data_IF_721153180985
#
_entry.id   IF_721153180985
#
_cell.length_a   1.000
_cell.length_b   1.000
_cell.length_c   1.000
_cell.angle_alpha   90.00
_cell.angle_beta   90.00
_cell.angle_gamma   90.00
#
_symmetry.space_group_name_H-M   'P 1'
#
loop_
_entity.id
_entity.type
_entity.pdbx_description
1 polymer ?
#
# COMPACT_ATOMS: atom_id res chain seq x y z
N UNK A 1 11.60 -13.58 21.58
CA UNK A 1 10.80 -14.46 21.45
C UNK A 1 9.48 -13.85 20.52
N UNK A 2 9.47 -14.10 19.35
CA UNK A 2 8.31 -13.75 18.29
C UNK A 2 6.87 -14.65 18.03
N UNK A 3 5.98 -13.89 19.11
CA UNK A 3 4.70 -14.51 19.12
C UNK A 3 4.27 -14.26 17.56
N UNK A 4 4.33 -15.22 17.10
CA UNK A 4 3.56 -15.11 15.51
C UNK A 4 2.10 -15.36 15.85
N UNK A 5 1.22 -14.59 16.20
CA UNK A 5 0.12 -14.04 16.31
C UNK A 5 -0.79 -15.48 15.18
N UNK A 6 -1.78 -16.39 15.57
CA UNK A 6 -2.17 -16.70 14.59
C UNK A 6 -3.08 -15.83 14.07
N UNK A 7 -3.31 -15.82 12.33
CA UNK A 7 -4.33 -15.49 11.85
C UNK A 7 -5.88 -16.22 12.11
N UNK A 8 -6.67 -15.74 12.94
CA UNK A 8 -7.62 -16.44 13.27
C UNK A 8 -8.27 -16.94 11.92
N UNK A 9 -8.83 -17.59 11.78
CA UNK A 9 -9.20 -18.56 10.25
C UNK A 9 -11.00 -18.50 9.77
N UNK A 10 -10.77 -17.38 10.25
CA UNK A 10 -12.76 -16.90 9.89
C UNK A 10 -12.55 -16.53 8.36
N UNK A 11 -13.22 -17.23 7.81
CA UNK A 11 -13.94 -17.35 6.39
C UNK A 11 -14.94 -15.97 6.11
N UNK A 12 -15.16 -14.97 7.47
CA UNK A 12 -15.79 -13.87 6.87
C UNK A 12 -15.10 -12.89 7.86
N UNK A 13 -15.66 -11.61 7.71
CA UNK A 13 -15.16 -10.50 8.49
C UNK A 13 -16.10 -10.43 9.54
N UNK A 14 -15.54 -10.12 11.04
CA UNK A 14 -16.03 -10.17 12.28
C UNK A 14 -16.88 -8.86 12.27
N UNK A 15 -18.51 -9.01 12.33
CA UNK A 15 -18.53 -7.63 13.30
C UNK A 15 -19.75 -7.20 11.82
N UNK A 16 -20.13 -6.09 11.79
CA UNK A 16 -21.33 -5.61 10.93
C UNK A 16 -20.69 -4.25 10.40
N UNK A 17 -20.61 -3.94 9.12
CA UNK A 17 -19.83 -3.27 8.19
C UNK A 17 -21.15 -2.20 7.38
N UNK A 18 -21.44 -1.37 7.95
CA UNK A 18 -23.19 -0.41 7.59
C UNK A 18 -23.73 -0.83 6.07
N UNK A 19 -21.93 -0.50 5.55
CA UNK A 19 -22.67 -0.53 3.99
C UNK A 19 -21.96 -2.22 2.85
N UNK A 20 -22.27 -2.77 3.85
CA UNK A 20 -21.94 -4.34 3.34
C UNK A 20 -22.50 -5.46 4.18
N UNK A 21 -23.31 -6.01 3.04
CA UNK A 21 -24.10 -7.56 3.77
C UNK A 21 -22.83 -8.67 4.36
N UNK A 22 -21.91 -8.52 5.62
CA UNK A 22 -21.27 -9.28 5.86
C UNK A 22 -21.59 -10.33 6.43
N UNK A 23 -22.74 -10.80 6.83
CA UNK A 23 -23.38 -12.32 6.79
C UNK A 23 -23.48 -12.87 5.82
N UNK A 24 -23.38 -12.24 4.59
CA UNK A 24 -23.55 -12.91 2.96
C UNK A 24 -22.23 -12.71 2.45
N UNK A 25 -20.94 -12.11 3.19
CA UNK A 25 -19.98 -11.77 2.23
C UNK A 25 -19.04 -12.80 2.70
N UNK A 26 -18.56 -13.93 1.62
CA UNK A 26 -17.28 -14.74 2.14
C UNK A 26 -16.13 -14.11 2.43
N UNK A 27 -15.46 -13.90 3.20
CA UNK A 27 -13.92 -13.14 3.43
C UNK A 27 -12.93 -13.40 4.02
N UNK A 28 -11.78 -14.30 3.74
CA UNK A 28 -10.62 -14.54 4.68
C UNK A 28 -9.81 -13.67 4.94
N UNK A 29 -9.41 -13.54 6.75
CA UNK A 29 -8.39 -12.46 6.80
C UNK A 29 -7.08 -12.48 6.45
N UNK A 30 -6.71 -11.69 5.56
CA UNK A 30 -5.15 -12.17 4.81
C UNK A 30 -4.53 -11.34 5.73
N UNK A 31 -4.56 -10.17 5.93
CA UNK A 31 -3.36 -9.35 7.01
C UNK A 31 -4.26 -8.89 8.05
N UNK A 32 -3.77 -8.97 9.56
CA UNK A 32 -3.77 -7.94 10.92
C UNK A 32 -2.76 -7.36 11.25
N UNK A 33 -1.70 -7.42 10.57
CA UNK A 33 -0.51 -6.75 11.16
C UNK A 33 -0.46 -5.09 10.71
N UNK A 34 -1.04 -4.96 9.69
CA UNK A 34 -0.91 -3.71 9.13
C UNK A 34 -1.93 -2.87 9.97
N UNK A 35 -0.64 -1.26 10.28
CA UNK A 35 -0.74 -0.23 11.68
C UNK A 35 -2.17 0.40 11.27
N UNK A 36 -3.26 0.42 10.33
CA UNK A 36 -4.29 0.96 10.39
C UNK A 36 -5.52 0.31 9.84
N UNK A 37 -5.44 -0.57 9.65
CA UNK A 37 -6.50 -1.70 8.89
C UNK A 37 -6.43 -3.24 9.13
N UNK A 38 -7.50 -3.59 9.04
CA UNK A 38 -6.79 -5.17 8.73
C UNK A 38 -7.81 -5.55 7.36
N UNK A 39 -6.95 -6.68 6.12
CA UNK A 39 -7.29 -6.70 5.57
C UNK A 39 -8.36 -7.90 5.08
N UNK A 40 -8.80 -8.21 4.75
CA UNK A 40 -9.94 -9.44 4.04
C UNK A 40 -10.07 -9.16 2.67
N UNK A 41 -9.90 -10.81 2.01
CA UNK A 41 -9.87 -11.31 0.78
C UNK A 41 -11.62 -11.43 0.71
N UNK A 42 -12.09 -11.20 -0.40
CA UNK A 42 -13.22 -11.52 -0.98
C UNK A 42 -13.23 -12.40 -2.25
N UNK A 43 -13.61 -13.79 -2.24
CA UNK A 43 -12.89 -14.60 -3.80
C UNK A 43 -14.21 -14.06 -4.33
N UNK A 44 -14.19 -14.07 -5.85
CA UNK A 44 -15.11 -14.61 -6.73
C UNK A 44 -15.50 -13.16 -7.67
N UNK A 45 -16.84 -12.72 -8.01
CA UNK A 45 -16.63 -11.64 -8.51
C UNK A 45 -17.75 -10.93 -8.27
N UNK A 46 -17.71 -9.86 -8.59
CA UNK A 46 -18.65 -8.63 -8.09
C UNK A 46 -19.36 -7.99 -10.14
N UNK A 47 -20.87 -7.47 -9.56
CA UNK A 47 -21.37 -6.86 -10.78
C UNK A 47 -20.86 -5.49 -10.94
N UNK A 48 -20.60 -5.03 -11.93
CA UNK A 48 -20.27 -3.82 -12.40
C UNK A 48 -21.43 -3.30 -13.41
N UNK A 49 -21.89 -2.68 -14.06
CA UNK A 49 -22.62 -2.50 -14.95
C UNK A 49 -23.50 -3.18 -15.44
N UNK A 50 -23.96 -4.37 -14.69
CA UNK A 50 -24.69 -5.78 -14.82
C UNK A 50 -23.94 -6.40 -15.34
N UNK A 51 -22.67 -6.55 -15.77
CA UNK A 51 -21.87 -7.85 -15.74
C UNK A 51 -21.16 -8.36 -14.65
N UNK A 52 -21.19 -9.65 -14.66
CA UNK A 52 -19.97 -10.14 -13.74
C UNK A 52 -18.62 -10.30 -13.76
N UNK A 53 -18.02 -9.43 -13.08
CA UNK A 53 -15.96 -9.06 -13.25
C UNK A 53 -16.01 -10.34 -12.35
N UNK A 54 -15.35 -11.58 -12.73
CA UNK A 54 -14.57 -12.26 -11.40
C UNK A 54 -13.09 -11.68 -11.26
N UNK A 55 -13.34 -11.26 -10.38
CA UNK A 55 -12.13 -10.53 -9.90
C UNK A 55 -12.33 -10.84 -8.05
N UNK A 56 -11.12 -10.81 -7.89
CA UNK A 56 -10.81 -11.27 -6.56
C UNK A 56 -10.89 -9.72 -5.84
N UNK A 57 -11.58 -9.51 -4.50
CA UNK A 57 -11.31 -7.90 -4.17
C UNK A 57 -10.88 -8.22 -2.31
N UNK A 58 -9.96 -6.84 -2.68
CA UNK A 58 -9.36 -6.65 -1.13
C UNK A 58 -10.21 -5.35 -0.24
N UNK A 59 -11.19 -5.72 1.47
CA UNK A 59 -11.47 -5.18 1.84
C UNK A 59 -10.56 -4.52 2.77
N UNK A 60 -10.61 -3.26 3.10
CA UNK A 60 -9.29 -2.78 4.48
C UNK A 60 -10.22 -2.17 4.93
N UNK A 61 -10.15 -2.68 6.14
CA UNK A 61 -11.42 -1.98 7.68
C UNK A 61 -10.63 -1.43 8.59
N UNK A 62 -10.62 0.43 9.00
CA UNK A 62 -10.16 0.55 9.43
C UNK A 62 -9.81 0.20 11.17
N UNK A 63 -9.07 0.28 11.54
CA UNK A 63 -9.00 0.01 13.57
C UNK A 63 -10.20 1.25 13.97
N UNK A 64 -9.51 2.38 13.96
CA UNK A 64 -10.06 3.29 14.86
C UNK A 64 -11.03 3.47 14.40
N UNK A 65 -12.10 4.43 15.23
CA UNK A 65 -12.95 5.25 14.85
C UNK A 65 -12.68 6.61 13.97
N UNK A 66 -13.26 6.86 13.19
CA UNK A 66 -12.94 7.27 11.77
C UNK A 66 -14.06 8.72 11.71
N UNK A 67 -14.00 9.62 12.10
CA UNK A 67 -14.81 10.88 11.43
C UNK A 67 -14.69 10.76 9.84
N UNK A 68 -16.12 11.66 9.35
CA UNK A 68 -16.19 11.81 7.98
C UNK A 68 -14.86 12.65 7.53
N UNK A 69 -14.15 13.83 7.98
CA UNK A 69 -13.61 14.15 7.81
C UNK A 69 -12.32 14.00 7.13
N UNK A 70 -11.74 12.52 8.44
CA UNK A 70 -10.71 11.82 8.11
C UNK A 70 -10.70 11.40 6.79
N UNK A 71 -11.85 10.51 7.16
CA UNK A 71 -12.19 9.72 5.59
C UNK A 71 -12.26 10.33 4.81
N UNK A 72 -11.96 11.69 4.35
CA UNK A 72 -12.36 12.51 3.28
C UNK A 72 -10.84 12.57 3.27
N UNK A 73 -9.86 12.56 4.14
CA UNK A 73 -8.40 13.39 3.83
C UNK A 73 -7.74 11.72 3.61
N UNK A 74 -8.04 10.45 4.12
CA UNK A 74 -7.47 9.28 3.74
C UNK A 74 -8.22 9.08 1.97
N UNK A 75 -9.50 9.54 1.58
CA UNK A 75 -9.51 9.58 0.10
C UNK A 75 -8.76 10.14 -0.50
N UNK A 76 -8.59 12.03 -0.39
CA UNK A 76 -7.94 12.40 -0.85
C UNK A 76 -6.46 12.37 -1.16
N UNK A 77 -5.60 11.87 -0.42
CA UNK A 77 -4.25 11.62 0.09
C UNK A 77 -4.16 10.27 -1.07
N UNK A 78 -5.07 9.04 -0.92
CA UNK A 78 -4.95 8.22 -2.04
C UNK A 78 -5.41 8.57 -3.54
N UNK A 79 -6.12 9.73 -3.65
CA UNK A 79 -6.49 10.09 -5.04
C UNK A 79 -4.88 10.48 -5.68
N UNK A 80 -4.20 11.78 -4.85
CA UNK A 80 -2.86 12.14 -5.21
C UNK A 80 -2.16 11.29 -5.75
N UNK A 81 -1.64 9.94 -4.71
CA UNK A 81 -0.88 8.89 -5.21
C UNK A 81 -1.34 8.63 -6.42
N UNK A 82 -2.53 7.90 -6.43
CA UNK A 82 -3.21 7.05 -7.61
C UNK A 82 -2.49 8.21 -9.04
N UNK A 83 -3.35 9.96 -9.12
CA UNK A 83 -2.82 10.49 -10.10
C UNK A 83 -1.56 11.04 -10.51
N UNK A 84 -0.43 10.52 -9.53
CA UNK A 84 1.09 10.27 -9.68
C UNK A 84 1.57 9.27 -10.17
N UNK A 85 0.97 8.11 -9.74
CA UNK A 85 1.63 6.89 -9.95
C UNK A 85 0.85 5.83 -11.40
N UNK A 86 -0.25 6.59 -11.63
CA UNK A 86 -1.36 5.80 -12.74
C UNK A 86 -1.78 4.54 -11.97
N UNK A 87 -1.16 2.97 -13.05
CA UNK A 87 -1.58 2.03 -12.89
C UNK A 87 -1.01 1.01 -11.59
N UNK A 88 -0.13 1.99 -11.01
CA UNK A 88 1.15 1.10 -10.08
C UNK A 88 -0.13 1.26 -8.88
N UNK A 89 -1.22 1.84 -8.49
CA UNK A 89 -1.86 2.03 -7.52
C UNK A 89 -3.27 1.60 -7.56
N UNK A 90 -3.81 0.69 -6.95
CA UNK A 90 -4.90 0.01 -7.35
C UNK A 90 -6.04 0.74 -7.58
N UNK A 91 -6.72 0.61 -8.50
CA UNK A 91 -8.29 1.36 -8.53
C UNK A 91 -8.93 1.22 -6.90
N UNK A 92 -9.14 1.46 -5.87
CA UNK A 92 -10.10 1.72 -4.80
C UNK A 92 -11.05 2.74 -4.26
N UNK A 93 -12.17 2.43 -3.94
CA UNK A 93 -13.54 2.69 -3.45
C UNK A 93 -13.01 2.94 -2.11
N UNK A 94 -13.27 4.20 -1.82
CA UNK A 94 -13.44 4.34 -0.33
C UNK A 94 -15.39 4.30 0.54
N UNK A 95 -15.15 3.92 1.67
CA UNK A 95 -16.57 4.51 1.41
C UNK A 95 -16.72 4.57 2.96
N UNK A 96 -17.53 5.52 3.73
CA UNK A 96 -17.71 6.00 5.26
C UNK A 96 -18.54 5.68 6.06
N UNK A 97 -18.69 4.74 6.36
CA UNK A 97 -19.56 3.96 7.04
C UNK A 97 -19.58 3.71 8.57
N UNK A 98 -20.15 2.76 9.07
CA UNK A 98 -20.19 2.39 10.47
C UNK A 98 -19.91 0.85 10.93
N UNK A 99 -18.89 0.61 11.17
CA UNK A 99 -18.30 -0.57 11.69
C UNK A 99 -18.65 -1.17 13.18
N UNK A 100 -19.05 -1.88 13.42
CA UNK A 100 -19.85 -2.36 14.79
C UNK A 100 -20.47 -1.30 15.21
N UNK A 101 -20.94 -0.04 14.54
CA UNK A 101 -21.94 1.11 15.13
C UNK A 101 -21.37 1.81 15.09
N UNK A 102 -19.72 1.97 14.69
CA UNK A 102 -18.96 3.09 15.25
C UNK A 102 -18.89 3.52 14.17
N UNK A 103 -18.82 5.50 13.89
CA UNK A 103 -18.62 5.38 12.61
C UNK A 103 -17.01 5.46 12.20
N UNK A 104 -16.46 4.78 10.96
CA UNK A 104 -15.40 4.91 10.33
C UNK A 104 -15.03 4.52 8.60
N UNK A 105 -14.48 3.85 8.11
CA UNK A 105 -14.01 3.50 6.77
C UNK A 105 -13.69 2.51 6.39
N UNK A 106 -13.97 2.22 5.23
CA UNK A 106 -13.38 1.08 4.14
C UNK A 106 -13.04 1.05 2.83
N UNK A 107 -11.68 0.53 2.40
CA UNK A 107 -11.61 0.82 1.31
C UNK A 107 -11.48 -0.95 0.36
N UNK A 108 -11.96 -0.66 -0.76
CA UNK A 108 -12.50 -1.56 -1.39
C UNK A 108 -11.32 -1.57 -3.17
N UNK A 109 -10.39 -2.66 -3.11
CA UNK A 109 -10.02 -2.73 -4.42
C UNK A 109 -9.87 -4.12 -5.12
N UNK A 110 -9.27 -4.01 -6.19
CA UNK A 110 -8.90 -5.34 -6.49
C UNK A 110 -7.75 -6.30 -6.01
N UNK A 111 -7.60 -7.47 -5.94
CA UNK A 111 -6.57 -7.86 -5.59
C UNK A 111 -5.12 -8.08 -6.31
N UNK A 112 -4.25 -7.15 -5.82
CA UNK A 112 -2.91 -7.43 -6.42
C UNK A 112 -2.20 -9.04 -6.21
N UNK A 113 -2.19 -10.09 -7.20
CA UNK A 113 -1.22 -11.37 -7.14
C UNK A 113 0.41 -10.83 -7.14
N UNK A 114 0.75 -10.57 -5.44
CA UNK A 114 2.51 -10.59 -5.28
C UNK A 114 2.82 -11.56 -5.86
N UNK A 115 3.98 -11.28 -6.37
CA UNK A 115 4.83 -12.08 -6.67
C UNK A 115 6.15 -11.93 -6.56
N UNK A 116 6.81 -10.90 -6.10
CA UNK A 116 8.05 -10.21 -5.49
C UNK A 116 7.85 -8.92 -4.60
N UNK A 117 8.15 -9.04 -3.79
CA UNK A 117 8.75 -7.90 -2.67
C UNK A 117 9.96 -7.40 -3.23
N UNK A 118 9.87 -6.29 -3.87
CA UNK A 118 10.92 -5.64 -4.08
C UNK A 118 11.29 -4.12 -3.28
N UNK A 119 11.00 -3.81 -2.31
CA UNK A 119 10.65 -2.93 -1.60
C UNK A 119 11.55 -3.94 0.00
N UNK A 120 11.53 -4.66 0.12
CA UNK A 120 12.64 -6.20 0.99
C UNK A 120 13.96 -5.91 0.79
N UNK A 121 15.00 -5.74 1.44
CA UNK A 121 16.67 -5.35 0.97
C UNK A 121 16.89 -6.66 1.02
N UNK A 122 16.62 -7.81 1.97
CA UNK A 122 16.79 -9.19 1.82
C UNK A 122 17.02 -9.74 0.31
N UNK A 123 16.04 -9.12 -0.50
CA UNK A 123 15.73 -10.02 -1.76
C UNK A 123 16.65 -8.87 -2.96
N UNK A 124 17.43 -7.94 -2.34
CA UNK A 124 18.60 -7.44 -3.30
C UNK A 124 19.59 -8.24 -4.30
N UNK A 125 19.80 -9.37 -3.92
CA UNK A 125 20.49 -10.87 -4.84
C UNK A 125 19.59 -10.46 -5.92
N UNK A 126 18.57 -10.99 -5.61
CA UNK A 126 17.64 -11.11 -6.64
C UNK A 126 16.89 -10.07 -7.41
N UNK A 127 16.36 -8.91 -7.34
CA UNK A 127 16.47 -7.71 -7.56
C UNK A 127 16.90 -7.04 -8.21
N UNK A 128 18.12 -6.35 -8.67
CA UNK A 128 19.09 -5.93 -9.52
C UNK A 128 19.15 -6.82 -10.69
N UNK A 129 19.28 -8.51 -11.15
CA UNK A 129 19.02 -9.02 -12.21
C UNK A 129 17.96 -9.45 -12.72
N UNK A 130 17.07 -9.01 -11.82
CA UNK A 130 15.55 -9.21 -12.21
C UNK A 130 15.11 -7.73 -13.05
N UNK A 131 15.20 -6.74 -12.19
CA UNK A 131 14.73 -5.11 -13.03
C UNK A 131 15.98 -4.56 -14.16
N UNK A 132 17.11 -5.63 -14.43
CA UNK A 132 17.97 -5.82 -15.66
C UNK A 132 17.41 -6.03 -16.42
N UNK A 133 16.19 -7.55 -16.61
CA UNK A 133 15.49 -7.67 -17.66
C UNK A 133 13.93 -6.96 -17.97
N UNK A 134 13.75 -6.14 -16.55
CA UNK A 134 12.39 -5.78 -16.97
C UNK A 134 12.41 -3.84 -17.01
N UNK A 135 12.89 -3.66 -18.60
CA UNK A 135 12.58 -2.38 -18.89
C UNK A 135 11.12 -1.38 -18.05
N UNK A 136 10.38 -2.20 -18.65
CA UNK A 136 9.11 -1.48 -17.97
C UNK A 136 8.92 -1.17 -16.51
N UNK A 137 9.50 -2.27 -15.81
CA UNK A 137 9.58 -2.21 -14.44
C UNK A 137 10.28 -1.04 -13.04
N UNK A 138 11.54 -0.65 -14.49
CA UNK A 138 12.96 0.43 -13.96
C UNK A 138 12.12 1.41 -14.51
N UNK A 139 11.13 1.61 -15.60
CA UNK A 139 10.49 2.59 -16.00
C UNK A 139 9.52 3.00 -14.94
N UNK A 140 8.66 2.11 -13.96
CA UNK A 140 7.79 2.00 -13.44
C UNK A 140 8.49 2.69 -11.46
N UNK A 141 9.56 1.97 -11.63
CA UNK A 141 10.35 2.15 -10.03
C UNK A 141 10.77 3.71 -10.46
N UNK A 142 11.17 4.28 -11.44
CA UNK A 142 11.70 5.70 -11.54
C UNK A 142 10.61 6.72 -11.49
N UNK A 143 9.57 6.32 -12.25
CA UNK A 143 8.24 6.93 -12.13
C UNK A 143 8.00 7.09 -10.53
N UNK A 144 8.02 6.21 -9.81
CA UNK A 144 7.69 5.86 -8.10
C UNK A 144 8.75 6.74 -7.46
N UNK A 145 10.16 6.65 -7.62
CA UNK A 145 10.70 7.35 -7.04
C UNK A 145 11.15 9.24 -7.23
N UNK A 146 10.56 9.31 -8.66
CA UNK A 146 10.55 10.66 -8.93
C UNK A 146 9.38 11.82 -8.23
N UNK A 147 8.54 10.79 -8.32
CA UNK A 147 6.91 11.21 -7.50
C UNK A 147 7.30 11.26 -5.75
N UNK A 148 8.20 10.19 -5.02
CA UNK A 148 8.11 10.22 -3.94
C UNK A 148 9.28 11.36 -3.74
N UNK A 149 10.16 11.49 -4.21
CA UNK A 149 11.28 12.88 -4.57
C UNK A 149 10.16 14.27 -4.26
N UNK A 150 9.11 14.05 -5.09
CA UNK A 150 8.66 15.39 -5.29
C UNK A 150 7.80 15.71 -4.38
N UNK A 151 7.15 14.79 -3.74
CA UNK A 151 6.77 15.03 -2.57
C UNK A 151 7.58 15.32 -1.52
N UNK A 152 8.44 15.08 -0.96
CA UNK A 152 9.12 15.15 0.11
C UNK A 152 10.04 16.78 0.20
N UNK A 153 10.16 16.97 -1.04
CA UNK A 153 10.36 18.24 -1.60
C UNK A 153 9.72 19.41 -1.46
N UNK A 154 8.23 18.78 -1.66
CA UNK A 154 7.14 20.45 -1.16
C UNK A 154 6.81 21.14 0.17
N UNK A 155 6.41 22.43 -0.15
CA UNK A 155 6.59 22.58 1.15
C UNK A 155 5.89 22.25 2.60
N UNK A 156 5.24 21.15 2.17
CA UNK A 156 4.75 20.59 3.27
C UNK A 156 5.06 19.25 2.97
N UNK A 157 6.24 19.09 3.26
CA UNK A 157 7.42 17.19 3.41
C UNK A 157 6.76 16.73 3.59
N UNK A 158 5.98 15.86 2.44
CA UNK A 158 5.26 14.55 2.90
C UNK A 158 5.94 13.00 2.39
N UNK A 159 6.67 11.71 3.16
CA UNK A 159 7.24 10.65 2.59
C UNK A 159 5.85 9.50 2.53
N UNK A 160 6.50 9.25 1.44
CA UNK A 160 5.34 7.85 1.23
C UNK A 160 5.74 6.70 2.12
N UNK A 161 4.69 5.87 2.77
CA UNK A 161 4.93 5.44 3.81
C UNK A 161 4.85 4.03 2.91
N UNK A 162 6.43 3.50 3.42
CA UNK A 162 7.26 2.52 3.02
C UNK A 162 7.69 1.22 4.22
N UNK A 163 7.02 1.84 5.63
CA UNK A 163 7.26 0.99 6.69
C UNK A 163 6.93 0.27 6.77
N UNK A 164 5.31 -0.58 6.09
CA UNK A 164 5.29 -1.72 5.81
C UNK A 164 6.03 -2.73 4.78
N UNK A 165 6.66 -3.77 5.24
CA UNK A 165 7.40 -4.10 4.10
C UNK A 165 6.66 -4.93 2.79
N UNK A 166 5.56 -4.55 2.85
CA UNK A 166 4.62 -5.53 1.48
C UNK A 166 3.98 -4.11 0.99
N UNK A 167 4.45 -2.94 1.23
CA UNK A 167 3.90 -1.78 0.78
C UNK A 167 4.26 -1.71 -1.10
N UNK A 168 4.97 -1.85 -1.28
CA UNK A 168 5.67 -2.06 -2.75
C UNK A 168 6.28 -3.01 -3.00
N UNK A 169 5.64 -3.98 -4.38
CA UNK A 169 5.96 -5.25 -5.02
C UNK A 169 5.80 -4.89 -6.23
N UNK A 170 6.20 -6.14 -6.71
CA UNK A 170 5.71 -6.71 -8.41
C UNK A 170 4.69 -7.75 -8.27
N UNK A 171 3.92 -7.43 -9.02
CA UNK A 171 2.78 -8.68 -9.37
C UNK A 171 3.30 -9.77 -10.45
N UNK A 172 2.46 -10.63 -10.32
CA UNK A 172 2.48 -11.94 -11.56
C UNK A 172 2.65 -11.12 -12.87
N UNK A 173 2.35 -10.28 -13.22
CA UNK A 173 2.81 -9.59 -14.51
C UNK A 173 3.73 -8.78 -14.93
N UNK A 174 4.62 -8.87 -13.61
CA UNK A 174 5.81 -8.18 -13.47
C UNK A 174 5.47 -6.50 -13.18
N UNK A 175 3.99 -6.15 -13.06
CA UNK A 175 3.76 -4.57 -12.87
C UNK A 175 4.26 -4.18 -11.41
N UNK A 176 5.10 -2.98 -11.16
CA UNK A 176 5.16 -2.48 -9.95
C UNK A 176 3.67 -1.95 -9.07
N UNK A 177 3.69 -2.04 -7.80
CA UNK A 177 1.97 -2.15 -7.26
C UNK A 177 2.62 -1.46 -5.87
N UNK A 178 1.84 -0.25 -5.69
CA UNK A 178 1.83 0.26 -4.41
C UNK A 178 0.33 -0.27 -3.55
N UNK A 179 0.54 -0.83 -2.43
CA UNK A 179 -0.18 -1.81 -1.57
C UNK A 179 -1.51 -1.12 -0.79
N UNK A 180 -0.52 -0.08 -0.07
CA UNK A 180 -1.41 0.69 0.77
C UNK A 180 -2.32 1.58 0.80
N UNK A 181 -3.27 2.05 1.52
CA UNK A 181 -4.82 2.64 1.06
C UNK A 181 -4.86 3.61 2.23
N UNK A 182 -4.39 3.42 3.67
CA UNK A 182 -4.65 4.16 4.57
C UNK A 182 -3.66 4.96 5.50
N UNK A 183 -2.82 6.36 5.20
CA UNK A 183 -1.83 7.04 6.14
C UNK A 183 -0.88 6.69 4.79
N UNK A 184 -1.00 6.68 3.69
CA UNK A 184 -0.18 6.55 2.46
C UNK A 184 1.29 7.27 2.62
N UNK A 185 1.20 8.49 3.34
CA UNK A 185 2.15 9.63 3.54
C UNK A 185 2.14 9.99 5.35
N UNK A 186 3.70 10.17 5.52
CA UNK A 186 3.94 10.51 6.81
C UNK A 186 4.28 11.89 6.58
N UNK A 187 3.43 13.09 7.34
CA UNK A 187 3.67 13.76 7.10
C UNK A 187 4.41 14.81 8.12
N UNK A 188 6.16 15.20 7.70
CA UNK A 188 6.64 15.61 8.48
C UNK A 188 6.48 17.04 9.83
N UNK A 189 5.86 17.44 9.15
CA UNK A 189 4.98 19.17 10.02
C UNK A 189 4.38 18.54 11.20
N UNK A 190 3.68 16.94 11.22
CA UNK A 190 3.45 16.15 11.98
C UNK A 190 4.03 16.07 13.19
N UNK A 191 5.59 16.00 13.01
CA UNK A 191 6.91 15.38 13.85
C UNK A 191 6.81 16.85 15.19
N UNK A 192 6.45 17.98 15.36
CA UNK A 192 6.98 19.17 15.66
C UNK A 192 5.43 19.41 16.55
N UNK A 193 4.40 18.77 15.83
CA UNK A 193 2.96 19.26 16.22
C UNK A 193 2.81 19.23 17.64
N UNK A 194 3.36 19.00 18.56
CA UNK A 194 3.53 18.66 19.93
C UNK A 194 4.93 19.43 21.15
N UNK A 195 4.66 19.43 21.90
CA UNK A 195 5.86 20.30 22.93
C UNK A 195 6.82 19.17 22.81
N UNK A 196 7.03 17.68 22.48
CA UNK A 196 7.53 16.96 22.41
C UNK A 196 7.86 16.00 21.06
N UNK A 197 8.68 15.49 20.45
CA UNK A 197 8.42 14.72 19.43
C UNK A 197 7.87 13.39 19.27
N UNK A 198 7.44 12.68 18.52
CA UNK A 198 6.85 11.50 18.07
C UNK A 198 8.10 10.58 17.25
N UNK A 199 8.47 10.22 18.34
CA UNK A 199 9.64 9.30 18.48
C UNK A 199 9.17 7.88 17.23
N UNK A 200 7.72 7.66 17.44
CA UNK A 200 7.19 6.09 16.20
C UNK A 200 7.06 6.90 14.93
N UNK A 201 6.37 8.10 14.81
CA UNK A 201 6.39 8.47 13.50
C UNK A 201 7.32 9.07 13.18
N UNK A 202 8.76 9.83 14.33
CA UNK A 202 10.17 9.49 13.35
C UNK A 202 10.55 8.54 12.75
N UNK A 203 10.26 7.30 13.64
CA UNK A 203 11.16 5.88 13.26
C UNK A 203 10.55 5.43 11.77
N UNK A 204 8.78 5.42 11.27
CA UNK A 204 8.66 5.37 10.46
C UNK A 204 9.10 6.15 9.43
N UNK A 205 9.24 7.19 9.41
CA UNK A 205 9.88 8.73 8.25
C UNK A 205 11.07 7.80 8.06
N UNK A 206 11.90 7.54 9.08
CA UNK A 206 13.45 7.29 8.48
C UNK A 206 13.64 5.92 7.80
N UNK A 207 12.93 4.84 8.67
CA UNK A 207 12.97 4.00 8.06
C UNK A 207 12.27 4.08 6.22
N UNK A 208 10.97 4.50 6.03
CA UNK A 208 10.60 5.11 4.57
C UNK A 208 11.85 5.52 3.89
N UNK A 209 12.41 6.45 4.50
CA UNK A 209 13.19 7.08 3.56
C UNK A 209 14.34 6.08 3.42
N UNK A 210 15.38 5.28 4.43
CA UNK A 210 16.14 4.48 4.41
C UNK A 210 15.56 3.56 2.93
N UNK A 211 14.07 3.06 2.89
CA UNK A 211 13.79 2.15 1.88
C UNK A 211 14.08 2.62 0.65
N UNK A 212 13.64 4.15 0.56
CA UNK A 212 13.56 5.05 -0.91
C UNK A 212 15.02 4.87 -1.45
N UNK A 213 16.10 5.35 -0.35
CA UNK A 213 17.13 5.10 -0.84
C UNK A 213 17.87 3.48 -1.31
N UNK A 214 17.20 2.46 -0.55
CA UNK A 214 17.91 1.57 -1.01
C UNK A 214 17.03 1.10 -2.46
N UNK A 215 15.59 1.46 -2.53
CA UNK A 215 14.81 1.60 -4.14
C UNK A 215 15.67 2.14 -4.72
N UNK A 216 16.39 3.42 -5.19
CA UNK A 216 17.20 4.11 -5.63
C UNK A 216 18.54 3.51 -6.01
N UNK A 217 19.41 2.73 -5.04
CA UNK A 217 20.36 2.06 -5.04
C UNK A 217 20.10 0.83 -6.52
N UNK A 218 18.95 -0.08 -6.11
CA UNK A 218 18.69 -0.57 -7.08
C UNK A 218 18.18 -0.65 -8.37
N UNK A 219 18.17 0.67 -8.84
CA UNK A 219 17.91 1.25 -9.91
C UNK A 219 18.89 1.37 -10.47
N UNK A 220 19.78 2.05 -9.97
CA UNK A 220 21.18 2.36 -10.27
C UNK A 220 22.01 1.25 -10.88
N UNK A 221 22.01 0.31 -9.77
CA UNK A 221 22.75 -0.92 -10.23
C UNK A 221 22.02 -1.53 -11.21
N UNK A 222 20.64 -1.91 -11.67
CA UNK A 222 19.91 -2.17 -13.00
C UNK A 222 20.97 -1.33 -13.71
N UNK A 223 20.68 -0.26 -13.85
CA UNK A 223 20.60 0.93 -15.49
C UNK A 223 22.67 0.92 -15.61
N UNK A 224 23.32 0.68 -14.73
CA UNK A 224 24.81 0.17 -14.75
C UNK A 224 24.97 -0.70 -15.65
N UNK A 225 24.23 -1.83 -15.67
CA UNK A 225 24.87 -3.08 -16.39
C UNK A 225 24.81 -3.00 -17.83
N UNK A 226 23.56 -2.03 -18.28
CA UNK A 226 23.23 -1.73 -19.50
C UNK A 226 24.00 -0.95 -20.66
N UNK A 227 24.72 -0.42 -19.88
CA UNK A 227 26.13 0.49 -20.54
C UNK A 227 27.30 0.35 -20.56
N UNK A 228 27.31 -1.74 -20.58
CA UNK A 228 28.50 -2.28 -21.07
C UNK A 228 28.11 -2.73 -22.46
N UNK A 229 29.47 -2.26 -23.54
CA UNK A 229 29.34 -2.56 -24.71
C UNK A 229 29.09 -4.30 -24.86
N UNK A 230 28.63 -4.73 -25.66
CA UNK A 230 29.17 -6.51 -25.60
C UNK A 230 30.52 -6.62 -26.56
N UNK A 231 30.80 -7.79 -26.06
CA UNK A 231 32.34 -7.96 -26.12
C UNK A 231 32.11 -8.52 -27.52
#
# INVERSE_FOLDING_TARGET
>A
MSTAQAIDGSDRIPGRIGCLDTARLPATLISDAGNHCRVWRQGGGFVQDGQRIDSDLVIKTFRQTCTFAEARTYRREYQRLRDALDDMVPTTVFAYTQIDGEPSVIAISETVSTWFNIANPHNESEAIPLLQRMTRTREDLRRFLDAAQRWHEAEDPKVIDLWGVDNLVLDRNYRLRYLDSFGVFFHESLLYLLAEVDYDLKAKIDLSLWRLAYLRHLLEEADRLDCRPEP
#
